data_IF_183235344661
#
_entry.id   IF_183235344661
#
_cell.length_a   1.000
_cell.length_b   1.000
_cell.length_c   1.000
_cell.angle_alpha   90.00
_cell.angle_beta   90.00
_cell.angle_gamma   90.00
#
_symmetry.space_group_name_H-M   'P 1'
#
loop_
_entity.id
_entity.type
_entity.pdbx_description
1 polymer ?
#
# COMPACT_ATOMS: atom_id res chain seq x y z
N UNK A 1 13.35 -44.01 -17.29
CA UNK A 1 11.84 -43.27 -16.81
C UNK A 1 11.35 -42.38 -17.38
N UNK A 2 9.90 -42.83 -17.12
CA UNK A 2 9.16 -41.79 -18.01
C UNK A 2 9.38 -40.51 -17.52
N UNK A 3 9.66 -39.45 -17.88
CA UNK A 3 9.73 -38.18 -17.47
C UNK A 3 8.70 -37.95 -16.92
N UNK A 4 8.74 -37.32 -15.48
CA UNK A 4 7.29 -36.83 -14.92
C UNK A 4 6.86 -35.48 -15.18
N UNK A 5 5.44 -35.36 -16.19
CA UNK A 5 5.67 -33.89 -16.14
C UNK A 5 5.12 -33.30 -15.62
N UNK A 6 6.36 -31.95 -15.80
CA UNK A 6 6.77 -31.44 -14.85
C UNK A 6 6.13 -29.88 -14.87
N UNK A 7 4.52 -30.26 -15.61
CA UNK A 7 4.06 -29.47 -15.87
C UNK A 7 3.30 -28.35 -13.94
N UNK A 8 3.99 -27.65 -14.20
CA UNK A 8 3.60 -26.05 -13.42
C UNK A 8 1.62 -26.23 -13.01
N UNK A 9 1.02 -26.48 -11.98
CA UNK A 9 -0.21 -26.22 -11.96
C UNK A 9 -0.70 -25.05 -12.20
N UNK A 10 -1.81 -24.21 -12.74
CA UNK A 10 -2.10 -22.97 -13.28
C UNK A 10 -1.78 -21.85 -11.93
N UNK A 11 -1.89 -22.18 -10.74
CA UNK A 11 -1.55 -21.40 -9.36
C UNK A 11 0.24 -21.06 -9.20
N UNK A 12 0.99 -22.38 -9.59
CA UNK A 12 1.95 -22.44 -9.62
C UNK A 12 2.48 -21.66 -10.93
N UNK A 13 2.09 -21.53 -12.13
CA UNK A 13 2.69 -20.80 -13.36
C UNK A 13 2.19 -19.23 -12.87
N UNK A 14 1.04 -18.88 -12.41
CA UNK A 14 0.75 -17.46 -11.85
C UNK A 14 1.80 -16.67 -10.46
N UNK A 15 2.24 -17.60 -9.33
CA UNK A 15 3.29 -17.58 -8.51
C UNK A 15 4.68 -17.08 -9.64
N UNK A 16 4.99 -18.33 -10.74
CA UNK A 16 5.90 -17.77 -11.29
C UNK A 16 6.10 -16.45 -11.92
N UNK A 17 4.97 -16.66 -12.28
CA UNK A 17 5.04 -15.33 -13.72
C UNK A 17 5.24 -13.84 -12.61
N UNK A 18 4.46 -14.03 -11.64
CA UNK A 18 4.51 -12.74 -10.63
C UNK A 18 6.16 -12.80 -10.53
N UNK A 19 6.72 -13.80 -10.00
CA UNK A 19 8.14 -13.18 -9.44
C UNK A 19 8.83 -13.52 -10.96
N UNK A 20 9.21 -13.54 -11.72
CA UNK A 20 9.84 -13.56 -13.44
C UNK A 20 9.71 -12.17 -13.17
N UNK A 21 8.34 -11.98 -12.86
CA UNK A 21 8.37 -9.60 -13.89
C UNK A 21 9.01 -9.21 -12.69
N UNK A 22 8.61 -9.54 -11.09
CA UNK A 22 9.58 -8.85 -9.74
C UNK A 22 11.21 -9.21 -10.14
N UNK A 23 11.52 -10.13 -10.56
CA UNK A 23 12.94 -10.51 -11.08
C UNK A 23 13.73 -9.43 -12.13
N UNK A 24 12.45 -9.52 -13.07
CA UNK A 24 13.07 -8.63 -14.11
C UNK A 24 12.93 -6.89 -14.22
N UNK A 25 12.49 -6.57 -12.84
CA UNK A 25 12.38 -4.72 -12.56
C UNK A 25 13.82 -4.85 -12.26
N UNK A 26 13.84 -3.33 -12.82
CA UNK A 26 15.07 -2.63 -12.54
C UNK A 26 15.13 -2.14 -11.01
N UNK A 27 16.72 -1.94 -10.34
CA UNK A 27 16.50 -1.56 -9.24
C UNK A 27 15.27 -0.18 -8.69
N UNK A 28 15.75 0.93 -9.66
CA UNK A 28 14.68 1.69 -9.42
C UNK A 28 13.32 1.45 -9.35
N UNK A 29 12.90 0.40 -10.02
CA UNK A 29 11.75 0.28 -10.14
C UNK A 29 11.37 -0.56 -8.79
N UNK A 30 12.06 -1.43 -8.73
CA UNK A 30 11.71 -2.08 -7.14
C UNK A 30 12.05 -0.93 -6.01
N UNK A 31 12.52 -0.23 -5.91
CA UNK A 31 12.84 1.00 -4.76
C UNK A 31 11.24 1.66 -5.43
N UNK A 32 11.12 2.58 -6.64
CA UNK A 32 9.95 3.25 -6.24
C UNK A 32 8.69 2.46 -6.01
N UNK A 33 8.46 1.03 -6.29
CA UNK A 33 7.03 0.39 -5.71
C UNK A 33 7.21 0.01 -4.63
N UNK A 34 8.68 0.21 -3.85
CA UNK A 34 8.62 -0.42 -2.43
C UNK A 34 7.91 0.98 -1.55
N UNK A 35 8.54 2.43 -2.53
CA UNK A 35 8.36 3.26 -1.64
C UNK A 35 6.83 4.11 -1.91
N UNK A 36 6.33 3.78 -3.25
CA UNK A 36 5.12 4.06 -3.60
C UNK A 36 4.02 3.10 -2.49
N UNK A 37 4.54 2.14 -2.39
CA UNK A 37 3.69 0.93 -1.26
C UNK A 37 3.62 1.53 0.13
N UNK A 38 5.04 1.67 0.48
CA UNK A 38 5.31 2.45 1.92
C UNK A 38 4.04 4.14 1.99
N UNK A 39 4.29 4.79 1.06
CA UNK A 39 4.07 6.25 0.58
C UNK A 39 2.20 5.95 1.47
N UNK A 40 1.52 4.72 0.40
CA UNK A 40 0.37 4.61 0.56
C UNK A 40 -0.26 3.70 2.09
N UNK A 41 0.34 3.07 2.67
CA UNK A 41 0.06 2.83 3.77
C UNK A 41 0.11 3.52 4.76
N UNK A 42 1.27 3.88 4.74
CA UNK A 42 1.21 5.28 5.38
C UNK A 42 0.08 6.46 5.44
N UNK A 43 -0.40 6.95 4.22
CA UNK A 43 -1.82 7.75 3.61
C UNK A 43 -2.89 6.83 4.44
N UNK A 44 -3.13 5.82 4.47
CA UNK A 44 -4.30 5.00 4.42
C UNK A 44 -4.02 4.53 6.34
N UNK A 45 -2.85 5.04 7.08
CA UNK A 45 -3.02 4.79 8.47
C UNK A 45 -3.54 5.79 9.28
N UNK A 46 -2.70 7.37 8.35
CA UNK A 46 -3.74 8.91 8.94
C UNK A 46 -5.09 9.00 8.61
N UNK A 47 -5.78 8.09 7.59
CA UNK A 47 -7.11 8.47 6.95
C UNK A 47 -7.84 7.85 7.82
N UNK A 48 -7.16 6.37 8.52
CA UNK A 48 -7.92 5.58 9.51
C UNK A 48 -7.94 6.39 10.95
N UNK A 49 -6.72 6.82 11.52
CA UNK A 49 -6.43 7.57 12.83
C UNK A 49 -7.13 8.83 12.60
N UNK A 50 -7.58 9.68 11.31
CA UNK A 50 -8.44 10.92 11.22
C UNK A 50 -10.46 10.20 11.73
N UNK A 51 -10.65 9.18 11.14
CA UNK A 51 -11.84 8.78 11.14
C UNK A 51 -12.40 8.10 12.71
N UNK A 52 -11.13 7.84 13.40
CA UNK A 52 -10.97 7.23 14.69
C UNK A 52 -11.36 8.48 15.66
N UNK A 53 -10.39 9.85 15.22
CA UNK A 53 -10.77 11.35 15.86
C UNK A 53 -11.93 11.45 15.67
N UNK A 54 -12.35 11.37 14.61
CA UNK A 54 -14.16 11.58 14.18
C UNK A 54 -15.32 11.15 15.16
N UNK A 55 -14.81 10.19 15.54
CA UNK A 55 -15.63 9.59 16.66
C UNK A 55 -15.58 9.57 18.10
N UNK A 56 -14.60 10.14 18.25
CA UNK A 56 -14.01 10.82 19.85
C UNK A 56 -15.12 11.73 20.33
N UNK A 57 -15.57 11.74 21.53
CA UNK A 57 -16.33 12.50 22.46
C UNK A 57 -15.54 13.43 22.20
N UNK A 58 -16.12 14.67 22.73
CA UNK A 58 -15.20 15.61 23.21
C UNK A 58 -14.39 16.39 21.97
N UNK A 59 -13.97 15.75 21.24
CA UNK A 59 -12.99 16.23 20.03
C UNK A 59 -14.14 17.77 19.63
N UNK A 60 -13.75 18.53 19.17
CA UNK A 60 -14.99 19.62 18.57
C UNK A 60 -14.47 19.82 17.11
N UNK A 61 -15.90 19.72 15.99
CA UNK A 61 -15.56 19.88 14.93
C UNK A 61 -14.38 20.87 14.25
N UNK A 62 -14.39 22.10 14.93
CA UNK A 62 -12.84 23.03 14.52
C UNK A 62 -12.03 22.06 14.73
N UNK A 63 -11.72 21.31 15.53
CA UNK A 63 -10.08 20.58 16.07
C UNK A 63 -10.07 19.57 15.27
N UNK A 64 -11.19 18.53 14.74
CA UNK A 64 -11.30 17.78 14.04
C UNK A 64 -10.98 18.12 12.50
N UNK A 65 -11.96 19.40 12.23
CA UNK A 65 -11.28 20.10 10.72
C UNK A 65 -9.46 20.22 10.61
N UNK A 66 -9.22 21.19 11.90
CA UNK A 66 -7.72 21.32 11.59
C UNK A 66 -6.55 20.43 11.63
N UNK A 67 -7.05 19.34 12.21
CA UNK A 67 -6.39 17.89 12.01
C UNK A 67 -6.00 17.68 10.42
N UNK A 68 -7.42 17.61 9.69
CA UNK A 68 -7.54 17.25 8.37
C UNK A 68 -7.03 18.17 7.60
N UNK A 69 -7.03 19.62 7.69
CA UNK A 69 -6.57 20.59 7.28
C UNK A 69 -4.66 20.06 7.25
N UNK A 70 -4.47 19.76 7.73
CA UNK A 70 -3.17 19.33 8.83
C UNK A 70 -2.65 18.37 7.96
N UNK A 71 -3.41 17.74 7.61
CA UNK A 71 -3.35 16.02 7.34
C UNK A 71 -3.12 16.56 5.46
N UNK A 72 -3.31 17.22 4.82
CA UNK A 72 -3.91 17.67 3.35
C UNK A 72 -2.46 18.46 3.53
N UNK A 73 -2.21 19.96 4.15
CA UNK A 73 -1.34 20.55 3.79
C UNK A 73 0.39 19.54 3.51
N UNK A 74 0.80 18.49 4.63
CA UNK A 74 1.49 18.41 4.89
C UNK A 74 1.64 16.91 4.01
N UNK A 75 0.58 16.98 2.89
CA UNK A 75 0.89 15.51 2.46
C UNK A 75 0.66 13.85 2.85
N UNK A 76 -0.03 13.94 4.30
CA UNK A 76 0.00 13.01 5.11
C UNK A 76 -1.29 12.48 4.31
N UNK A 77 -1.93 12.97 3.55
CA UNK A 77 -3.04 12.02 2.82
C UNK A 77 -3.12 12.82 1.43
N UNK A 78 -4.58 12.39 0.46
CA UNK A 78 -4.45 12.55 -0.89
C UNK A 78 -3.16 12.62 -1.39
N UNK A 79 -2.79 11.95 -1.56
CA UNK A 79 -1.22 11.03 -2.77
C UNK A 79 -2.04 10.73 -3.99
#
# INVERSE_FOLDING_TARGET
MKKRNCRFTPEEKEIHAAAVRIRKKTDQELVEYVDQGRKKAYSNGVEAFLRDVDGVRGIGVVTRKKLHDLAEERGYIGL
#
